data_IF_951889997415
#
_entry.id   IF_951889997415
#
_cell.length_a   1.000
_cell.length_b   1.000
_cell.length_c   1.000
_cell.angle_alpha   90.00
_cell.angle_beta   90.00
_cell.angle_gamma   90.00
#
_symmetry.space_group_name_H-M   'P 1'
#
loop_
_entity.id
_entity.type
_entity.pdbx_description
1 polymer ?
#
# COMPACT_ATOMS: atom_id res chain seq x y z
N UNK A 1 28.34 74.49 -12.52
CA UNK A 1 29.02 75.36 -11.79
C UNK A 1 29.55 74.94 -10.68
N UNK A 2 31.03 74.95 -10.14
CA UNK A 2 31.88 74.90 -9.56
C UNK A 2 31.83 73.69 -8.47
N UNK A 3 32.89 72.45 -8.79
CA UNK A 3 34.25 73.18 -8.64
C UNK A 3 34.92 72.98 -6.55
N UNK A 4 35.54 72.20 -6.70
CA UNK A 4 36.82 72.00 -5.47
C UNK A 4 37.10 70.86 -5.02
N UNK A 5 38.00 69.78 -5.76
CA UNK A 5 39.26 69.84 -5.64
C UNK A 5 39.37 70.33 -3.66
N UNK A 6 40.28 69.45 -3.61
CA UNK A 6 41.82 69.41 -2.62
C UNK A 6 41.64 68.54 -1.44
N UNK A 7 42.85 67.70 -1.03
CA UNK A 7 44.23 67.45 -1.61
C UNK A 7 44.63 65.95 -0.91
N UNK A 8 45.62 66.06 -0.99
CA UNK A 8 46.42 64.89 -0.61
C UNK A 8 47.04 65.00 0.82
N UNK A 9 47.30 63.91 1.38
CA UNK A 9 48.50 63.71 2.32
C UNK A 9 49.23 62.10 2.14
N UNK A 10 50.02 61.94 2.33
CA UNK A 10 50.62 60.60 2.01
C UNK A 10 51.22 60.53 3.31
N UNK A 11 51.36 59.34 4.08
CA UNK A 11 52.42 58.72 5.20
C UNK A 11 52.56 57.45 4.66
N UNK A 12 54.36 57.16 4.38
CA UNK A 12 54.66 56.21 4.19
C UNK A 12 54.95 55.72 5.48
N UNK A 13 54.65 54.37 6.20
CA UNK A 13 54.97 53.51 6.98
C UNK A 13 54.92 51.74 6.95
N UNK A 14 56.55 51.49 6.86
CA UNK A 14 56.49 50.00 6.40
C UNK A 14 56.81 49.62 7.53
N UNK A 15 56.06 48.33 7.97
CA UNK A 15 56.48 47.41 9.01
C UNK A 15 56.51 46.38 8.71
N UNK A 16 57.05 44.96 8.51
CA UNK A 16 57.43 43.72 8.45
C UNK A 16 56.06 43.11 8.81
N UNK A 17 56.39 41.89 8.18
CA UNK A 17 56.39 40.31 8.80
C UNK A 17 54.95 39.62 8.98
N UNK A 18 54.40 38.92 8.77
CA UNK A 18 53.18 37.89 9.85
C UNK A 18 52.56 37.32 8.55
N UNK A 19 53.23 36.01 7.93
CA UNK A 19 52.48 34.89 6.88
C UNK A 19 51.88 34.07 7.92
N UNK A 20 50.71 34.37 8.33
CA UNK A 20 49.62 33.91 8.83
C UNK A 20 48.74 32.90 7.90
N UNK A 21 49.32 31.47 7.56
CA UNK A 21 48.35 31.27 6.38
C UNK A 21 46.79 30.31 7.55
N UNK A 22 45.60 30.87 7.09
CA UNK A 22 44.22 31.02 7.87
C UNK A 22 44.42 29.92 6.68
N UNK A 23 44.11 28.71 7.14
CA UNK A 23 43.63 27.40 6.52
C UNK A 23 41.93 27.38 7.31
N UNK A 24 41.39 27.97 5.84
CA UNK A 24 39.59 27.83 5.95
C UNK A 24 39.32 26.22 5.54
N UNK A 25 38.81 25.78 7.02
CA UNK A 25 38.47 24.66 6.93
C UNK A 25 36.92 24.80 6.52
N UNK A 26 36.82 24.52 5.37
CA UNK A 26 35.58 24.26 4.45
C UNK A 26 34.70 22.99 5.61
N UNK A 27 33.99 23.19 6.28
CA UNK A 27 32.80 22.19 7.23
C UNK A 27 31.60 21.84 6.08
N UNK A 28 32.49 20.81 5.26
CA UNK A 28 30.99 19.90 4.98
C UNK A 28 30.03 19.72 5.63
N UNK A 29 29.12 20.74 5.66
CA UNK A 29 27.94 20.47 6.25
C UNK A 29 27.34 18.79 5.44
N UNK A 30 27.71 17.69 5.64
CA UNK A 30 27.44 16.45 5.60
C UNK A 30 25.39 16.91 5.47
N UNK A 31 24.67 16.80 4.81
CA UNK A 31 23.19 17.62 5.02
C UNK A 31 22.84 15.78 5.11
N UNK A 32 22.97 15.14 6.27
CA UNK A 32 22.55 14.01 6.27
C UNK A 32 20.89 14.32 6.25
N UNK A 33 20.55 14.38 5.17
CA UNK A 33 18.81 13.82 4.74
C UNK A 33 18.42 12.73 5.35
N UNK A 34 18.05 12.94 6.45
CA UNK A 34 17.04 12.23 7.19
C UNK A 34 16.17 11.63 6.65
N UNK A 35 16.33 10.23 5.48
CA UNK A 35 15.47 9.48 5.13
C UNK A 35 14.71 8.65 6.18
N UNK A 36 13.44 9.80 5.68
CA UNK A 36 12.08 9.51 6.64
C UNK A 36 11.58 7.56 7.07
N UNK A 37 11.89 7.05 7.38
CA UNK A 37 12.14 5.61 7.75
C UNK A 37 10.62 4.99 7.36
N UNK A 38 10.80 4.32 5.93
CA UNK A 38 9.82 4.04 5.03
C UNK A 38 8.55 2.82 6.25
N UNK A 39 7.47 2.91 6.68
CA UNK A 39 6.60 2.55 6.90
C UNK A 39 7.14 1.25 7.04
N UNK A 40 7.18 -0.14 7.51
CA UNK A 40 6.73 -1.24 7.61
C UNK A 40 5.25 -1.52 7.39
N UNK A 41 4.92 -2.05 6.51
CA UNK A 41 3.30 -1.70 6.49
C UNK A 41 2.61 -3.49 7.82
N UNK A 42 3.76 -3.92 7.47
CA UNK A 42 3.66 -5.50 8.88
C UNK A 42 3.37 -5.20 10.04
N UNK A 43 3.74 -3.53 10.73
CA UNK A 43 3.24 -3.33 11.70
C UNK A 43 1.75 -2.74 12.43
N UNK A 44 1.28 -2.31 11.08
CA UNK A 44 0.05 -1.90 10.65
C UNK A 44 -1.36 -3.30 11.33
N UNK A 45 -2.37 -2.20 12.38
CA UNK A 45 -3.39 -3.58 13.09
C UNK A 45 -4.58 -2.86 12.69
N UNK A 46 -5.30 -3.78 12.41
CA UNK A 46 -6.85 -3.24 12.90
C UNK A 46 -7.10 -2.97 14.16
N UNK A 47 -7.76 -1.87 14.74
CA UNK A 47 -8.67 -2.31 15.78
C UNK A 47 -9.45 -3.81 16.19
N UNK A 48 -8.59 -4.33 17.19
CA UNK A 48 -9.37 -5.48 17.76
C UNK A 48 -9.64 -6.52 17.00
N UNK A 49 -8.91 -6.41 15.62
CA UNK A 49 -8.57 -7.23 14.40
C UNK A 49 -7.42 -7.67 14.25
N UNK A 50 -7.67 -8.51 13.08
CA UNK A 50 -6.33 -8.90 12.21
C UNK A 50 -5.49 -7.95 11.85
N UNK A 51 -4.66 -8.15 12.01
CA UNK A 51 -2.64 -7.79 11.66
C UNK A 51 -2.44 -7.78 10.08
N UNK A 52 -2.10 -6.78 9.88
CA UNK A 52 -0.79 -7.01 8.48
C UNK A 52 -0.25 -8.13 8.15
N UNK A 53 1.04 -8.14 9.47
CA UNK A 53 1.66 -9.31 9.56
C UNK A 53 1.22 -10.39 9.98
N UNK A 54 0.23 -10.96 9.77
CA UNK A 54 -0.83 -12.22 10.04
C UNK A 54 -0.73 -13.17 8.02
N UNK A 55 -0.46 -11.42 7.27
CA UNK A 55 -0.69 -12.08 5.85
C UNK A 55 0.62 -11.84 4.98
N UNK A 56 1.68 -12.12 5.94
CA UNK A 56 3.13 -12.44 5.05
C UNK A 56 3.26 -13.26 3.85
N UNK A 57 3.49 -12.89 2.44
CA UNK A 57 3.50 -13.55 1.16
C UNK A 57 2.28 -13.67 0.85
N UNK A 58 1.15 -12.74 1.07
CA UNK A 58 0.16 -12.99 0.26
C UNK A 58 0.02 -12.61 -0.80
N UNK A 59 1.14 -11.91 -1.62
CA UNK A 59 1.66 -11.18 -3.13
C UNK A 59 1.78 -12.60 -3.87
N UNK A 60 1.93 -13.70 -3.21
CA UNK A 60 2.35 -14.96 -3.98
C UNK A 60 1.35 -15.78 -3.90
N UNK A 61 0.16 -15.44 -3.37
CA UNK A 61 -1.03 -16.38 -3.38
C UNK A 61 -1.49 -16.86 -4.89
N UNK A 62 -2.77 -17.63 -5.08
CA UNK A 62 -2.92 -17.84 -6.19
C UNK A 62 -4.25 -17.22 -6.07
N UNK A 63 -4.77 -16.56 -7.77
CA UNK A 63 -5.56 -15.35 -7.95
C UNK A 63 -6.78 -16.36 -7.60
N UNK A 64 -8.03 -16.42 -7.07
CA UNK A 64 -9.08 -16.98 -6.68
C UNK A 64 -10.16 -16.07 -8.07
N UNK A 65 -10.10 -14.66 -8.20
CA UNK A 65 -10.43 -14.24 -9.42
C UNK A 65 -10.06 -12.94 -9.77
N UNK A 66 -10.54 -12.17 -10.64
CA UNK A 66 -10.68 -10.48 -11.06
C UNK A 66 -11.80 -10.27 -11.08
N UNK A 67 -11.94 -8.98 -10.77
CA UNK A 67 -13.30 -7.91 -10.51
C UNK A 67 -12.73 -6.30 -11.20
N UNK A 68 -13.94 -5.91 -11.88
CA UNK A 68 -13.49 -4.20 -12.32
C UNK A 68 -14.98 -3.81 -11.34
N UNK A 69 -15.49 -2.72 -11.14
CA UNK A 69 -16.64 -2.09 -10.57
C UNK A 69 -15.94 -0.25 -11.30
N UNK A 70 -16.74 -0.73 -12.56
CA UNK A 70 -16.82 1.04 -12.99
C UNK A 70 -17.17 2.16 -12.10
N UNK A 71 -18.66 1.67 -11.69
CA UNK A 71 -19.26 2.77 -11.09
C UNK A 71 -18.24 3.30 -9.65
N UNK A 72 -17.18 2.66 -9.25
CA UNK A 72 -16.40 3.20 -8.04
C UNK A 72 -14.96 3.13 -8.38
N UNK A 73 -14.79 3.35 -9.92
CA UNK A 73 -13.15 3.05 -10.56
C UNK A 73 -12.51 2.34 -9.99
N UNK A 74 -12.95 1.00 -9.18
CA UNK A 74 -11.73 -0.08 -8.98
C UNK A 74 -11.67 -1.24 -9.72
N UNK A 75 -10.30 -1.72 -9.83
CA UNK A 75 -9.84 -3.02 -10.30
C UNK A 75 -9.03 -3.61 -9.37
N UNK A 76 -9.58 -5.31 -9.01
CA UNK A 76 -9.61 -5.79 -8.18
C UNK A 76 -8.86 -7.73 -8.27
N UNK A 77 -8.19 -7.66 -7.95
CA UNK A 77 -7.32 -9.02 -7.79
C UNK A 77 -7.94 -9.85 -6.23
N UNK A 78 -8.13 -10.49 -6.21
CA UNK A 78 -8.68 -12.12 -4.86
C UNK A 78 -7.68 -12.57 -4.98
N UNK A 79 -7.50 -13.38 -3.94
CA UNK A 79 -5.79 -13.71 -3.79
C UNK A 79 -6.51 -15.00 -2.60
N UNK A 80 -6.32 -16.15 -3.00
CA UNK A 80 -6.12 -17.15 -1.67
C UNK A 80 -5.16 -18.17 -1.39
N UNK A 81 -5.03 -17.82 -0.15
CA UNK A 81 -3.75 -18.93 0.02
C UNK A 81 -4.15 -20.56 0.03
N UNK A 82 -2.81 -21.40 -0.04
CA UNK A 82 -3.41 -22.82 -0.20
C UNK A 82 -4.23 -23.05 0.62
N UNK A 83 -4.63 -23.12 1.48
CA UNK A 83 -6.15 -23.45 2.10
C UNK A 83 -7.50 -23.35 1.20
N UNK A 84 -7.63 -22.18 1.49
CA UNK A 84 -8.80 -21.83 0.39
C UNK A 84 -8.82 -22.39 -1.25
N UNK A 85 -7.47 -22.03 -1.77
CA UNK A 85 -7.98 -22.56 -3.03
C UNK A 85 -7.93 -23.88 -2.80
N UNK A 86 -7.36 -24.86 -2.15
CA UNK A 86 -7.61 -26.06 -2.49
C UNK A 86 -9.26 -26.69 -1.80
N UNK A 87 -9.74 -25.74 -0.45
CA UNK A 87 -11.20 -26.09 -0.56
C UNK A 87 -12.32 -25.64 -1.80
N UNK A 88 -12.05 -24.54 -2.17
CA UNK A 88 -12.72 -24.04 -3.50
C UNK A 88 -12.43 -25.25 -4.74
N UNK A 89 -11.46 -25.63 -5.20
CA UNK A 89 -10.90 -26.72 -6.13
C UNK A 89 -12.32 -28.40 -5.58
N UNK A 90 -12.01 -28.40 -4.20
CA UNK A 90 -13.03 -29.51 -3.56
C UNK A 90 -14.52 -29.17 -3.89
N UNK A 91 -15.21 -27.76 -4.35
CA UNK A 91 -15.99 -27.44 -4.65
C UNK A 91 -16.94 -26.50 -3.47
N UNK A 92 -16.16 -26.29 -2.74
CA UNK A 92 -16.34 -25.20 -1.01
C UNK A 92 -16.98 -24.06 -1.69
N UNK A 93 -17.66 -23.04 -1.15
CA UNK A 93 -18.80 -23.81 -1.01
C UNK A 93 -19.73 -24.11 -1.17
N UNK A 94 -19.83 -24.31 -2.46
CA UNK A 94 -20.98 -24.40 -3.37
C UNK A 94 -21.37 -25.89 -3.16
N UNK A 95 -21.04 -26.92 -2.50
CA UNK A 95 -21.27 -28.47 -1.93
C UNK A 95 -21.66 -28.00 -0.60
N UNK A 96 -22.24 -26.76 -0.07
CA UNK A 96 -23.17 -26.79 0.61
C UNK A 96 -22.04 -26.77 2.79
N UNK A 97 -20.89 -27.09 2.39
CA UNK A 97 -19.81 -26.94 3.23
C UNK A 97 -18.91 -25.56 3.39
N UNK A 98 -18.71 -25.16 4.67
CA UNK A 98 -18.29 -24.16 4.88
C UNK A 98 -16.30 -24.05 4.53
N UNK A 99 -15.48 -22.88 4.36
CA UNK A 99 -14.49 -23.03 4.38
C UNK A 99 -13.89 -23.83 5.68
N UNK A 100 -12.86 -24.28 5.52
CA UNK A 100 -12.04 -24.64 6.53
C UNK A 100 -11.23 -23.55 7.64
N UNK A 101 -10.76 -23.71 8.70
CA UNK A 101 -10.71 -22.57 9.38
C UNK A 101 -8.88 -22.80 9.01
N UNK A 102 -8.74 -21.75 8.21
CA UNK A 102 -7.10 -21.12 8.42
C UNK A 102 -7.14 -20.52 6.72
N UNK A 103 -8.59 -20.72 5.98
CA UNK A 103 -8.07 -20.52 4.83
C UNK A 103 -8.65 -18.87 5.11
N UNK A 104 -7.82 -18.16 3.92
CA UNK A 104 -7.58 -16.75 4.40
C UNK A 104 -7.62 -15.99 2.43
N UNK A 105 -8.15 -15.12 2.68
CA UNK A 105 -8.33 -14.13 1.15
C UNK A 105 -7.60 -12.86 1.46
N UNK A 106 -7.25 -12.25 0.31
CA UNK A 106 -6.78 -10.87 0.43
C UNK A 106 -7.81 -10.36 -1.45
N UNK A 107 -7.71 -9.26 -0.78
CA UNK A 107 -8.48 -8.28 -1.85
C UNK A 107 -7.52 -7.22 -1.76
N UNK A 108 -6.80 -6.91 -3.36
CA UNK A 108 -5.87 -6.25 -3.61
C UNK A 108 -7.02 -4.82 -4.37
N UNK A 109 -6.94 -3.77 -4.00
CA UNK A 109 -7.74 -2.89 -4.78
C UNK A 109 -6.93 -1.79 -5.65
N UNK A 110 -7.29 -1.22 -6.65
CA UNK A 110 -6.33 -0.18 -7.47
C UNK A 110 -7.48 0.75 -8.13
N UNK A 111 -6.99 1.93 -8.10
CA UNK A 111 -7.98 2.69 -9.15
C UNK A 111 -7.51 1.92 -10.01
N UNK A 112 -8.40 2.34 -11.13
CA UNK A 112 -8.09 1.77 -12.96
C UNK A 112 -7.82 3.03 -13.62
N UNK A 113 -6.78 2.65 -14.46
CA UNK A 113 -6.10 3.70 -15.74
C UNK A 113 -7.06 2.90 -16.72
N UNK A 114 -7.17 3.62 -18.17
CA UNK A 114 -7.38 3.21 -19.27
C UNK A 114 -5.81 3.50 -20.42
N UNK A 115 -5.42 2.68 -20.46
CA UNK A 115 -4.03 3.27 -21.71
C UNK A 115 -4.98 3.21 -23.08
N UNK A 116 -4.54 4.51 -23.67
CA UNK A 116 -5.32 4.56 -25.10
C UNK A 116 -4.27 4.43 -26.23
N UNK A 117 -3.02 4.54 -25.78
CA UNK A 117 -1.92 4.99 -26.30
C UNK A 117 -1.16 3.28 -25.81
N UNK A 118 -0.39 2.14 -27.06
CA UNK A 118 0.28 1.34 -26.99
C UNK A 118 1.39 1.05 -27.77
N UNK A 119 2.11 1.98 -27.42
CA UNK A 119 3.68 2.07 -28.42
C UNK A 119 4.35 1.28 -27.07
N UNK A 120 5.13 -0.18 -27.63
CA UNK A 120 5.49 -0.42 -28.77
C UNK A 120 4.78 -1.50 -28.80
N UNK A 121 3.42 -2.24 -29.26
CA UNK A 121 2.65 -3.07 -29.16
C UNK A 121 1.99 -2.74 -30.01
N UNK A 122 1.45 -3.42 -31.35
CA UNK A 122 0.96 -2.85 -32.25
C UNK A 122 -0.84 -3.10 -31.78
N UNK A 123 -1.18 -3.69 -30.82
CA UNK A 123 -2.67 -4.22 -30.29
C UNK A 123 -3.32 -2.86 -30.26
N UNK A 124 -3.77 -3.02 -30.58
CA UNK A 124 -5.21 -1.59 -30.45
C UNK A 124 -6.09 -2.49 -29.52
N UNK A 125 -5.73 -2.65 -27.86
CA UNK A 125 -7.01 -2.48 -27.27
C UNK A 125 -7.02 -1.87 -25.99
N UNK A 126 -8.02 -1.24 -25.89
CA UNK A 126 -8.52 -0.30 -24.62
C UNK A 126 -8.20 -1.37 -23.55
N UNK A 127 -7.43 -1.24 -22.85
CA UNK A 127 -6.81 -2.10 -21.77
C UNK A 127 -7.38 -1.09 -20.67
N UNK A 128 -7.75 -1.40 -19.55
CA UNK A 128 -7.90 -1.16 -18.40
C UNK A 128 -7.06 -2.04 -17.77
N UNK A 129 -6.67 -1.16 -16.75
CA UNK A 129 -4.94 -1.66 -15.66
C UNK A 129 -4.79 -0.96 -14.76
N UNK A 130 -4.54 -1.72 -13.61
CA UNK A 130 -4.52 -1.05 -12.44
C UNK A 130 -3.07 0.25 -12.40
N UNK A 131 -3.54 1.00 -11.75
CA UNK A 131 -3.04 2.62 -11.37
C UNK A 131 -2.36 2.79 -10.02
N UNK A 132 -3.12 3.45 -9.32
CA UNK A 132 -2.77 3.66 -7.88
C UNK A 132 -3.44 2.89 -6.99
N UNK A 133 -2.89 2.13 -5.71
CA UNK A 133 -3.11 1.07 -4.92
C UNK A 133 -4.15 2.00 -4.20
N UNK A 134 -5.19 1.47 -3.59
CA UNK A 134 -6.11 1.78 -2.54
C UNK A 134 -6.15 1.22 -1.63
N UNK A 135 -6.25 -0.13 -1.63
CA UNK A 135 -6.60 -1.03 -0.13
C UNK A 135 -5.95 -1.97 -0.25
N UNK A 136 -5.87 -3.05 0.83
CA UNK A 136 -5.62 -4.36 0.68
C UNK A 136 -6.68 -4.61 1.94
N UNK A 137 -7.68 -5.66 1.83
CA UNK A 137 -8.39 -6.28 2.85
C UNK A 137 -8.16 -8.21 2.86
N UNK A 138 -8.57 -7.95 3.97
CA UNK A 138 -7.98 -9.80 4.01
C UNK A 138 -9.83 -10.28 4.93
N UNK A 139 -9.91 -11.62 4.57
CA UNK A 139 -10.87 -12.31 5.28
C UNK A 139 -9.92 -13.62 5.97
N UNK A 140 -9.88 -13.81 7.24
CA UNK A 140 -9.72 -15.24 7.89
C UNK A 140 -10.67 -15.94 8.56
N UNK A 141 -10.69 -17.04 7.88
CA UNK A 141 -11.40 -17.95 8.43
C UNK A 141 -11.03 -18.95 9.53
N UNK A 142 -11.23 -18.31 11.11
CA UNK A 142 -11.33 -19.25 12.49
C UNK A 142 -12.44 -18.80 13.42
N UNK A 143 -12.77 -19.90 13.16
CA UNK A 143 -14.20 -20.48 14.11
C UNK A 143 -14.15 -20.08 15.32
N UNK A 144 -13.00 -20.15 16.21
CA UNK A 144 -12.69 -19.94 17.31
C UNK A 144 -12.68 -18.36 17.93
N UNK A 145 -11.42 -18.12 17.11
CA UNK A 145 -11.31 -16.40 17.12
C UNK A 145 -12.47 -15.49 16.66
N UNK A 146 -13.21 -15.74 15.84
CA UNK A 146 -14.41 -14.90 15.20
C UNK A 146 -15.99 -15.75 15.20
N UNK A 147 -16.56 -16.37 16.29
CA UNK A 147 -17.41 -16.53 16.98
C UNK A 147 -18.74 -16.12 16.40
N UNK A 148 -18.83 -14.80 16.40
CA UNK A 148 -19.91 -13.41 16.51
C UNK A 148 -19.85 -13.31 14.88
N UNK A 149 -18.89 -13.81 14.22
CA UNK A 149 -18.71 -13.38 12.60
C UNK A 149 -18.98 -14.59 11.87
N UNK A 150 -19.53 -15.92 11.95
CA UNK A 150 -19.85 -17.04 11.69
C UNK A 150 -18.41 -17.71 11.11
N UNK A 151 -17.47 -17.66 11.87
CA UNK A 151 -15.71 -18.03 11.95
C UNK A 151 -15.04 -16.94 11.30
N UNK A 152 -15.43 -15.73 10.48
CA UNK A 152 -14.59 -15.29 9.85
C UNK A 152 -14.03 -13.67 10.39
N UNK A 153 -12.49 -13.51 10.63
CA UNK A 153 -12.28 -12.27 10.54
C UNK A 153 -12.10 -11.73 9.55
N UNK A 154 -12.22 -9.74 9.79
CA UNK A 154 -11.79 -8.86 8.33
C UNK A 154 -11.28 -7.91 8.56
N UNK A 155 -10.34 -7.22 7.83
CA UNK A 155 -9.52 -6.41 8.15
C UNK A 155 -9.38 -5.57 6.45
N UNK A 156 -9.18 -4.25 6.85
CA UNK A 156 -8.74 -3.39 5.81
C UNK A 156 -7.82 -2.31 5.83
N UNK A 157 -7.28 -2.16 4.73
CA UNK A 157 -5.90 -2.04 5.19
C UNK A 157 -5.65 -0.53 3.75
N UNK A 158 -6.04 0.56 4.35
CA UNK A 158 -5.93 1.73 3.36
C UNK A 158 -4.19 2.12 2.76
N UNK A 159 -3.96 2.41 1.67
CA UNK A 159 -3.04 2.56 1.12
C UNK A 159 -2.80 4.50 0.96
N UNK A 160 -2.37 4.92 1.62
CA UNK A 160 -1.58 6.64 0.58
C UNK A 160 -1.06 6.57 0.53
N UNK A 161 -1.02 6.57 -1.11
CA UNK A 161 0.17 6.99 -2.28
C UNK A 161 0.86 8.47 -1.92
N UNK A 162 0.96 9.32 -1.57
CA UNK A 162 1.32 10.00 -1.05
C UNK A 162 2.66 10.22 0.09
N UNK A 163 2.20 9.14 0.77
CA UNK A 163 3.39 9.02 1.92
C UNK A 163 3.41 7.90 1.72
N UNK A 164 3.12 6.66 0.54
CA UNK A 164 3.74 5.30 1.09
C UNK A 164 3.43 4.43 1.77
N UNK A 165 2.21 4.77 2.74
CA UNK A 165 1.55 4.38 4.27
C UNK A 165 0.52 3.71 3.71
N UNK A 166 0.14 2.24 5.02
CA UNK A 166 -1.08 1.86 5.34
C UNK A 166 -1.67 2.31 6.38
N UNK A 167 -2.91 2.65 6.63
CA UNK A 167 -3.17 2.82 7.37
C UNK A 167 -5.05 1.83 7.85
N UNK A 168 -5.17 1.43 8.83
CA UNK A 168 -6.33 0.50 9.15
C UNK A 168 -7.69 1.12 8.81
N UNK A 169 -8.32 0.82 8.34
CA UNK A 169 -10.14 1.20 8.11
C UNK A 169 -10.77 0.35 8.71
N UNK A 170 -11.89 0.78 8.92
CA UNK A 170 -12.97 0.30 10.00
C UNK A 170 -13.18 0.24 11.56
N UNK A 171 -13.54 -0.59 12.29
CA UNK A 171 -13.54 -1.22 14.08
C UNK A 171 -13.68 -2.47 13.93
N UNK A 172 -12.56 -3.01 12.95
CA UNK A 172 -12.82 -4.70 13.20
C UNK A 172 -13.65 -5.53 12.11
N UNK A 173 -13.93 -6.59 12.65
CA UNK A 173 -14.05 -7.81 12.50
C UNK A 173 -15.94 -7.62 11.60
N UNK A 174 -16.31 -6.87 12.71
CA UNK A 174 -17.94 -6.31 12.50
C UNK A 174 -18.64 -5.65 11.11
N UNK A 175 -17.74 -4.45 11.31
CA UNK A 175 -17.73 -4.04 9.57
C UNK A 175 -17.96 -4.63 8.33
N UNK A 176 -16.91 -5.50 8.34
CA UNK A 176 -16.31 -6.62 7.28
C UNK A 176 -17.57 -7.50 6.91
N UNK A 177 -18.02 -8.30 8.45
CA UNK A 177 -19.31 -9.23 8.62
C UNK A 177 -20.90 -8.79 8.25
N UNK A 178 -20.82 -7.37 8.69
CA UNK A 178 -22.19 -6.91 7.76
C UNK A 178 -22.26 -6.81 6.59
N UNK A 179 -21.45 -6.38 5.48
CA UNK A 179 -21.34 -6.55 4.34
C UNK A 179 -21.44 -7.53 3.80
N UNK A 180 -20.72 -8.57 4.19
CA UNK A 180 -20.42 -9.56 3.54
C UNK A 180 -21.83 -11.08 4.05
N UNK A 181 -22.86 -10.93 4.74
CA UNK A 181 -24.08 -11.08 5.21
C UNK A 181 -24.54 -11.57 3.62
N UNK A 182 -24.66 -10.46 2.86
CA UNK A 182 -24.80 -10.53 1.56
C UNK A 182 -24.96 -12.16 0.69
N UNK A 183 -23.20 -12.59 1.50
CA UNK A 183 -23.05 -13.71 0.57
C UNK A 183 -23.11 -15.24 1.51
N UNK A 184 -24.04 -15.04 2.65
CA UNK A 184 -24.14 -16.15 3.68
C UNK A 184 -24.05 -17.03 3.07
N UNK A 185 -24.81 -17.51 1.75
CA UNK A 185 -25.37 -18.82 0.99
C UNK A 185 -23.43 -19.66 0.66
N UNK A 186 -23.03 -18.77 0.48
CA UNK A 186 -21.21 -18.79 0.00
C UNK A 186 -20.61 -18.73 1.15
N UNK A 187 -20.74 -19.05 2.40
CA UNK A 187 -19.76 -18.99 3.61
C UNK A 187 -19.30 -17.76 3.38
N UNK A 188 -20.04 -16.46 3.59
CA UNK A 188 -20.02 -14.80 3.06
C UNK A 188 -18.73 -14.72 2.31
N UNK A 189 -18.52 -15.04 1.21
CA UNK A 189 -17.39 -15.03 0.12
C UNK A 189 -18.40 -14.25 -0.92
N UNK A 190 -17.97 -13.59 -1.52
CA UNK A 190 -18.85 -13.08 -2.81
C UNK A 190 -18.46 -13.57 -3.79
N UNK A 191 -16.74 -13.50 -4.17
CA UNK A 191 -16.13 -13.88 -5.42
C UNK A 191 -16.09 -15.95 -5.35
N UNK A 192 -16.76 -16.24 -6.32
CA UNK A 192 -16.87 -17.76 -6.81
C UNK A 192 -15.38 -18.14 -7.25
N UNK A 193 -14.88 -18.96 -7.06
CA UNK A 193 -13.56 -19.66 -7.60
C UNK A 193 -13.83 -19.78 -9.02
N UNK A 194 -12.91 -19.07 -10.32
CA UNK A 194 -12.70 -19.46 -11.71
C UNK A 194 -13.11 -20.61 -11.67
N UNK A 195 -13.30 -21.03 -12.71
CA UNK A 195 -13.19 -22.29 -13.09
C UNK A 195 -11.60 -22.51 -13.75
N UNK A 196 -11.29 -23.55 -13.90
CA UNK A 196 -9.61 -23.64 -14.54
C UNK A 196 -9.48 -25.24 -15.33
#
# INVERSE_FOLDING_TARGET
MKSKSTQIMVFAGAFLSGIGLLALAAQDKDTVQDKEAVQDKYTVKVPNGLAFSEFRGYEDWQTVAVSQTEAINLLRSILGNPMMINAAREGIPGNGKPFPDGSVIAKVEWKQKKITDQAPFSVKAPDTVPDVLEAVEFMVKDSRRFPDTHGWGYGEFLYDAGSGTFKPSGTGAACGAACHNGAAKNDYVFTPYARR
#
